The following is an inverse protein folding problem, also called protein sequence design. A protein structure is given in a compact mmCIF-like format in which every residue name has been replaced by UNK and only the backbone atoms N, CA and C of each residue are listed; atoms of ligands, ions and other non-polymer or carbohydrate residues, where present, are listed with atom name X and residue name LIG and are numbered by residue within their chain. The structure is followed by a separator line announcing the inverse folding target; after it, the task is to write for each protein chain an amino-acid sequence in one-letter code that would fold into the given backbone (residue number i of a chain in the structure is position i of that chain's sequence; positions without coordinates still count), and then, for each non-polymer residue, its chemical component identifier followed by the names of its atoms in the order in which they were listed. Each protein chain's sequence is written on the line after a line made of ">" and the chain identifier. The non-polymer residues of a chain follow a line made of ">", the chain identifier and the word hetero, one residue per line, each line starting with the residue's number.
data_IF_859572096542
#
_entry.id   IF_859572096542
#
_cell.length_a   1.000
_cell.length_b   1.000
_cell.length_c   1.000
_cell.angle_alpha   90.00
_cell.angle_beta   90.00
_cell.angle_gamma   90.00
#
_symmetry.space_group_name_H-M   'P 1'
#
loop_
_entity.id
_entity.type
_entity.pdbx_description
1 polymer ?
#
# COMPACT_ATOMS: atom_id res chain seq x y z
N UNK A 1 30.01 7.35 -9.38
CA UNK A 1 28.80 6.19 -9.67
C UNK A 1 27.44 6.80 -10.33
N UNK A 2 26.82 5.66 -11.25
CA UNK A 2 26.07 6.02 -12.32
C UNK A 2 24.65 5.62 -11.80
N UNK A 3 24.08 6.81 -11.68
CA UNK A 3 22.37 6.03 -11.36
C UNK A 3 21.53 6.20 -12.06
N UNK A 4 20.67 5.40 -12.40
CA UNK A 4 19.61 5.65 -13.31
C UNK A 4 18.42 5.69 -12.67
N UNK A 5 17.15 6.75 -13.31
CA UNK A 5 15.95 7.15 -12.53
C UNK A 5 15.09 7.64 -13.31
N UNK A 6 13.95 7.63 -13.13
CA UNK A 6 12.77 8.47 -14.24
C UNK A 6 13.04 10.02 -14.18
N UNK A 7 14.12 10.94 -13.36
CA UNK A 7 13.93 11.93 -13.13
C UNK A 7 15.15 12.68 -13.84
N UNK A 8 15.37 13.34 -14.66
CA UNK A 8 16.42 13.45 -15.64
C UNK A 8 17.39 15.38 -14.90
N UNK A 9 16.47 16.03 -13.86
CA UNK A 9 16.52 17.48 -13.80
C UNK A 9 16.45 17.08 -12.07
N UNK A 10 16.51 15.95 -11.67
CA UNK A 10 17.35 15.98 -10.23
C UNK A 10 18.98 16.53 -9.62
N UNK A 11 19.00 16.94 -8.52
CA UNK A 11 20.34 17.80 -8.15
C UNK A 11 21.22 16.00 -7.64
N UNK A 12 21.82 16.14 -8.58
CA UNK A 12 23.31 14.79 -8.17
C UNK A 12 24.69 15.70 -7.81
N UNK A 13 24.72 15.32 -6.48
CA UNK A 13 26.18 15.53 -6.29
C UNK A 13 27.40 15.63 -6.71
N UNK A 14 28.61 16.02 -6.69
CA UNK A 14 29.79 15.40 -7.31
C UNK A 14 30.44 14.05 -7.37
N UNK A 15 30.78 13.71 -8.34
CA UNK A 15 31.23 11.77 -8.68
C UNK A 15 29.70 10.82 -8.48
N UNK A 16 28.39 11.56 -9.40
CA UNK A 16 27.27 10.97 -9.59
C UNK A 16 27.28 11.54 -10.42
N UNK A 17 27.06 10.56 -11.59
CA UNK A 17 26.04 10.67 -13.13
C UNK A 17 24.69 10.40 -12.65
N UNK A 18 23.63 11.44 -13.05
CA UNK A 18 22.53 10.58 -13.81
C UNK A 18 21.91 10.26 -14.82
N UNK A 19 21.03 9.15 -14.86
CA UNK A 19 20.98 8.58 -16.44
C UNK A 19 19.40 8.67 -16.30
N UNK A 20 18.91 8.97 -17.41
CA UNK A 20 17.31 9.07 -17.59
C UNK A 20 16.73 8.65 -18.30
N UNK A 21 15.65 8.23 -18.59
CA UNK A 21 14.77 7.79 -20.23
C UNK A 21 15.61 8.22 -21.35
N UNK A 22 16.10 9.72 -21.04
CA UNK A 22 16.01 10.49 -21.96
C UNK A 22 17.53 10.78 -22.93
N UNK A 23 18.67 10.24 -21.77
CA UNK A 23 19.70 9.85 -22.03
C UNK A 23 20.78 8.66 -22.12
N UNK A 24 20.01 7.53 -21.44
CA UNK A 24 20.36 6.41 -21.39
C UNK A 24 19.21 5.27 -21.19
N UNK A 25 18.12 5.07 -22.65
CA UNK A 25 17.60 4.57 -22.69
C UNK A 25 17.64 2.90 -22.34
N UNK A 26 16.61 2.44 -21.24
CA UNK A 26 17.21 1.24 -21.25
C UNK A 26 17.14 -0.27 -22.08
N UNK A 27 16.05 -0.03 -22.61
CA UNK A 27 15.84 -1.14 -23.66
C UNK A 27 16.88 -1.09 -24.84
N UNK A 28 18.08 -0.33 -24.80
CA UNK A 28 19.29 -0.18 -26.08
C UNK A 28 20.31 0.75 -25.35
N UNK A 29 20.18 0.12 -23.90
CA UNK A 29 21.44 0.86 -23.54
C UNK A 29 22.33 -0.40 -22.84
N UNK A 30 23.83 -0.11 -22.79
CA UNK A 30 24.25 -1.44 -21.80
C UNK A 30 24.63 -0.85 -20.14
N UNK A 31 23.46 -1.92 -19.65
CA UNK A 31 23.16 -1.95 -18.73
C UNK A 31 23.90 -2.10 -17.80
N UNK A 32 25.49 -3.07 -17.63
CA UNK A 32 26.23 -3.41 -16.96
C UNK A 32 26.53 -1.62 -16.09
N UNK A 33 26.69 -0.46 -16.94
CA UNK A 33 27.51 0.53 -16.31
C UNK A 33 26.55 1.74 -15.33
N UNK A 34 24.96 0.33 -15.22
CA UNK A 34 24.06 1.38 -14.39
C UNK A 34 24.18 0.69 -12.62
N UNK A 35 25.55 1.82 -11.38
CA UNK A 35 25.98 1.03 -9.75
C UNK A 35 24.58 1.31 -8.96
N UNK A 36 23.23 1.88 -9.83
CA UNK A 36 21.97 2.30 -8.83
C UNK A 36 20.83 2.36 -9.59
N UNK A 37 19.91 1.20 -9.16
CA UNK A 37 18.99 1.38 -10.02
C UNK A 37 17.14 1.93 -9.36
N UNK A 38 16.80 3.09 -9.61
CA UNK A 38 15.38 3.81 -9.30
C UNK A 38 14.79 3.25 -10.35
N UNK A 39 14.00 2.02 -10.08
CA UNK A 39 13.04 1.53 -11.51
C UNK A 39 11.79 2.76 -11.58
N UNK A 40 11.70 3.26 -12.35
CA UNK A 40 9.96 4.09 -12.31
C UNK A 40 8.96 3.85 -11.94
N UNK A 41 8.04 4.59 -11.24
CA UNK A 41 7.05 4.40 -10.36
C UNK A 41 6.23 3.62 -11.26
N UNK A 42 5.11 3.13 -10.65
CA UNK A 42 4.06 2.10 -11.14
C UNK A 42 4.76 1.85 -12.51
N UNK A 43 5.58 1.42 -12.48
CA UNK A 43 6.12 0.98 -14.54
C UNK A 43 6.31 -0.48 -14.05
N UNK A 44 5.91 -1.79 -12.42
CA UNK A 44 5.64 -3.27 -12.79
C UNK A 44 6.84 -4.29 -12.93
N UNK A 45 6.41 -4.91 -13.17
CA UNK A 45 7.50 -6.03 -13.06
C UNK A 45 7.91 -5.66 -13.99
N UNK A 46 7.79 -5.02 -15.12
CA UNK A 46 9.02 -4.79 -16.55
C UNK A 46 10.08 -3.89 -16.51
N UNK A 47 9.63 -2.87 -15.45
CA UNK A 47 10.57 -2.01 -14.90
C UNK A 47 11.53 -2.57 -13.91
N UNK A 48 11.14 -3.55 -13.08
CA UNK A 48 12.10 -4.55 -12.40
C UNK A 48 13.08 -5.38 -12.84
N UNK A 49 12.47 -5.90 -14.01
CA UNK A 49 12.79 -6.86 -14.74
C UNK A 49 14.67 -5.99 -15.35
N UNK A 50 14.32 -5.19 -15.71
CA UNK A 50 15.83 -4.68 -15.91
C UNK A 50 17.31 -4.51 -14.62
N UNK A 51 16.84 -4.80 -13.65
CA UNK A 51 17.41 -4.98 -12.56
C UNK A 51 18.78 -6.35 -12.86
N UNK A 52 17.76 -7.57 -13.28
CA UNK A 52 18.51 -8.35 -13.45
C UNK A 52 19.46 -8.84 -14.64
N UNK A 53 19.68 -7.38 -15.40
CA UNK A 53 20.70 -7.26 -17.13
C UNK A 53 21.16 -6.88 -15.94
N UNK A 54 21.37 -5.88 -15.16
CA UNK A 54 22.75 -4.63 -14.41
C UNK A 54 23.67 -5.68 -13.65
N UNK A 55 24.83 -6.38 -13.96
CA UNK A 55 25.54 -7.21 -13.76
C UNK A 55 26.53 -6.56 -12.47
N UNK A 56 26.57 -4.58 -13.04
CA UNK A 56 27.41 -3.75 -12.07
C UNK A 56 26.83 -3.52 -10.78
N UNK A 57 24.95 -3.74 -10.61
CA UNK A 57 24.09 -3.11 -9.93
C UNK A 57 24.50 -3.40 -8.34
N UNK A 58 24.79 -2.45 -7.66
CA UNK A 58 25.08 -2.31 -5.99
C UNK A 58 23.68 -2.23 -5.46
N UNK A 59 23.16 -1.16 -6.33
CA UNK A 59 21.77 -0.58 -5.13
C UNK A 59 20.51 -0.78 -6.11
N UNK A 60 19.55 -1.18 -5.37
CA UNK A 60 18.14 -1.42 -6.02
C UNK A 60 17.23 -0.94 -5.04
N UNK A 61 16.58 0.88 -5.61
CA UNK A 61 15.93 1.54 -4.45
C UNK A 61 14.81 1.72 -5.19
N UNK A 62 13.86 1.27 -4.43
CA UNK A 62 12.55 0.80 -4.86
C UNK A 62 11.82 2.53 -4.66
N UNK A 63 10.49 3.12 -5.62
CA UNK A 63 10.19 4.14 -5.31
C UNK A 63 8.51 4.07 -4.41
N UNK A 64 8.33 2.49 -3.96
CA UNK A 64 7.26 2.02 -3.45
C UNK A 64 7.74 1.91 -1.51
N UNK A 65 6.95 1.76 -1.15
CA UNK A 65 7.06 0.85 0.18
C UNK A 65 6.86 -0.18 0.53
N UNK A 66 6.14 -1.18 -0.39
CA UNK A 66 6.46 -2.70 -0.93
C UNK A 66 7.37 -2.55 -1.65
N UNK A 67 7.92 -4.08 -1.25
CA UNK A 67 9.01 -4.26 -2.02
C UNK A 67 9.24 -6.01 -2.32
N UNK A 68 8.29 -6.29 -1.93
CA UNK A 68 7.62 -8.08 -1.94
C UNK A 68 8.28 -8.28 -3.55
N UNK A 69 7.79 -7.83 -4.35
CA UNK A 69 8.56 -8.30 -6.14
C UNK A 69 10.04 -7.76 -6.10
N UNK A 70 10.52 -7.05 -5.22
CA UNK A 70 12.16 -6.88 -5.73
C UNK A 70 12.76 -7.75 -4.86
N UNK A 71 12.69 -8.50 -3.97
CA UNK A 71 13.19 -9.45 -3.20
C UNK A 71 14.04 -10.55 -4.11
N UNK A 72 13.04 -10.81 -5.55
CA UNK A 72 13.41 -11.93 -6.31
C UNK A 72 14.80 -11.53 -7.38
N UNK A 73 15.09 -10.30 -7.13
CA UNK A 73 16.40 -9.56 -7.74
C UNK A 73 17.29 -9.90 -6.49
N UNK A 74 17.61 -9.87 -5.58
CA UNK A 74 18.25 -9.80 -4.75
C UNK A 74 19.39 -11.20 -4.60
N UNK A 75 20.83 -10.52 -4.87
CA UNK A 75 21.96 -11.10 -5.15
C UNK A 75 23.24 -11.08 -4.33
N UNK A 76 24.46 -11.37 -4.03
CA UNK A 76 25.61 -11.03 -3.07
C UNK A 76 25.88 -9.70 -3.83
N UNK A 77 26.06 -8.86 -2.32
CA UNK A 77 26.64 -7.52 -3.04
C UNK A 77 25.52 -6.65 -3.51
N UNK A 78 24.19 -6.98 -3.83
CA UNK A 78 23.30 -5.69 -3.86
C UNK A 78 22.37 -5.25 -2.58
N UNK A 79 22.13 -3.96 -2.38
CA UNK A 79 21.30 -3.69 -1.15
C UNK A 79 20.28 -2.86 -2.08
N UNK A 80 19.06 -3.53 -0.72
CA UNK A 80 17.72 -2.99 -1.97
C UNK A 80 17.06 -1.82 -0.59
N UNK A 81 16.81 -0.84 -1.02
CA UNK A 81 15.99 0.30 0.05
C UNK A 81 14.77 0.25 -0.78
N UNK A 82 13.70 0.54 0.27
CA UNK A 82 11.95 0.88 -0.09
C UNK A 82 12.12 2.60 -0.01
N UNK A 83 10.72 3.06 -0.60
CA UNK A 83 10.72 4.47 -0.33
C UNK A 83 9.27 4.62 1.25
N UNK A 84 9.66 3.95 1.91
CA UNK A 84 9.22 4.02 3.48
C UNK A 84 8.69 5.74 4.08
N UNK A 85 8.09 5.91 4.26
CA UNK A 85 7.98 7.03 4.28
C UNK A 85 6.97 7.99 3.17
N UNK A 86 7.54 7.75 1.95
CA UNK A 86 6.92 8.89 0.53
C UNK A 86 5.65 8.82 0.67
N UNK A 87 4.81 7.47 0.74
CA UNK A 87 3.50 7.19 0.84
C UNK A 87 2.42 7.49 2.10
N UNK A 88 2.91 7.71 3.17
CA UNK A 88 2.51 7.38 4.51
C UNK A 88 1.05 8.56 4.27
N UNK A 89 1.49 9.56 4.13
CA UNK A 89 0.06 10.60 3.50
C UNK A 89 -1.08 10.49 3.12
N UNK A 90 -0.22 9.93 1.75
CA UNK A 90 -1.35 9.53 0.65
C UNK A 90 -2.43 8.24 0.96
N UNK A 91 -1.56 6.96 1.42
CA UNK A 91 -1.90 5.80 1.59
C UNK A 91 -3.16 5.98 2.60
N UNK A 92 -2.64 6.75 4.13
CA UNK A 92 -3.53 7.10 4.76
C UNK A 92 -4.76 7.88 4.70
N UNK A 93 -4.59 8.91 4.05
CA UNK A 93 -5.71 9.71 3.03
C UNK A 93 -6.77 8.76 2.77
N UNK A 94 -6.35 7.60 1.64
CA UNK A 94 -6.85 6.95 0.42
C UNK A 94 -7.87 5.93 2.16
N UNK A 95 -7.31 5.17 2.61
CA UNK A 95 -7.95 4.36 3.68
C UNK A 95 -9.05 5.22 4.68
N UNK A 96 -9.01 6.50 5.21
CA UNK A 96 -10.16 6.92 5.30
C UNK A 96 -11.13 7.52 4.76
N UNK A 97 -10.33 8.24 3.18
CA UNK A 97 -11.61 8.45 2.60
C UNK A 97 -12.34 7.20 1.99
N UNK A 98 -11.80 5.98 1.87
CA UNK A 98 -12.27 5.08 2.07
C UNK A 98 -13.94 4.45 2.41
N UNK A 99 -12.84 4.77 3.91
CA UNK A 99 -13.86 4.32 5.27
C UNK A 99 -15.14 5.56 5.20
N UNK A 100 -14.57 6.61 4.90
CA UNK A 100 -15.85 7.48 4.95
C UNK A 100 -16.85 7.25 3.86
N UNK A 101 -16.58 7.22 2.63
CA UNK A 101 -17.30 7.07 1.29
C UNK A 101 -17.68 5.27 1.84
N UNK A 102 -17.71 4.18 2.01
CA UNK A 102 -18.08 2.90 2.03
C UNK A 102 -19.48 3.70 3.86
N UNK A 103 -18.99 3.90 4.89
CA UNK A 103 -19.73 4.06 5.63
C UNK A 103 -21.00 5.44 5.53
N UNK A 104 -20.62 6.01 4.62
CA UNK A 104 -21.74 7.27 3.96
C UNK A 104 -22.46 6.95 2.86
N UNK A 105 -22.39 5.79 2.28
CA UNK A 105 -22.93 4.73 1.14
C UNK A 105 -22.33 5.66 0.14
N UNK A 106 -21.46 6.55 -0.47
CA UNK A 106 -21.28 7.48 -1.91
C UNK A 106 -21.53 6.70 -2.79
N UNK A 107 -21.43 5.42 -2.61
CA UNK A 107 -21.03 4.17 -4.15
C UNK A 107 -22.25 4.54 -4.33
N UNK A 108 -23.66 3.91 -3.56
CA UNK A 108 -24.78 3.73 -3.71
C UNK A 108 -25.70 5.25 -4.17
N UNK A 109 -25.04 6.18 -3.52
CA UNK A 109 -26.04 7.45 -3.81
C UNK A 109 -24.87 7.92 -5.37
N UNK A 110 -23.61 7.88 -5.68
CA UNK A 110 -23.22 8.03 -6.88
C UNK A 110 -24.17 7.01 -7.74
N UNK A 111 -24.95 5.90 -7.39
CA UNK A 111 -25.15 5.03 -8.87
C UNK A 111 -26.65 5.96 -9.29
N UNK A 112 -27.41 6.28 -7.27
CA UNK A 112 -28.56 6.70 -7.72
C UNK A 112 -28.88 8.09 -8.37
N UNK A 113 -27.45 8.97 -8.11
CA UNK A 113 -27.55 10.42 -8.78
C UNK A 113 -27.25 9.96 -10.28
N UNK A 114 -26.72 8.89 -10.66
CA UNK A 114 -27.06 8.81 -12.48
C UNK A 114 -28.28 8.13 -12.92
N UNK A 115 -28.99 7.82 -12.64
CA UNK A 115 -30.41 7.30 -13.09
C UNK A 115 -31.32 8.37 -12.28
N UNK A 116 -30.77 9.61 -11.55
CA UNK A 116 -31.77 10.99 -11.46
C UNK A 116 -32.63 9.96 -9.55
N UNK A 117 -32.59 9.39 -8.92
CA UNK A 117 -33.40 8.68 -7.99
C UNK A 117 -32.90 9.77 -6.91
N UNK A 118 -33.70 9.96 -6.21
CA UNK A 118 -33.90 11.25 -4.80
C UNK A 118 -34.33 9.97 -3.50
N UNK A 119 -33.13 8.87 -3.28
CA UNK A 119 -33.62 8.33 -1.69
C UNK A 119 -32.95 8.55 -0.74
N UNK A 120 -33.47 8.94 0.05
CA UNK A 120 -33.35 9.85 1.64
C UNK A 120 -33.22 8.24 2.54
N UNK A 121 -32.03 8.06 3.06
CA UNK A 121 -31.69 6.99 3.89
C UNK A 121 -30.65 7.23 4.51
N UNK A 122 -30.97 6.52 5.91
CA UNK A 122 -29.69 6.54 6.91
C UNK A 122 -28.50 5.68 6.78
N UNK A 123 -27.28 6.08 6.33
CA UNK A 123 -25.88 5.32 6.74
C UNK A 123 -25.27 5.03 8.34
N UNK A 124 -24.69 4.28 8.26
CA UNK A 124 -23.96 4.32 9.65
C UNK A 124 -22.56 5.85 9.41
N UNK A 125 -22.01 6.15 10.89
CA UNK A 125 -20.93 7.41 10.74
C UNK A 125 -20.22 6.53 10.79
N UNK A 126 -18.44 7.78 10.93
CA UNK A 126 -17.45 7.40 11.27
C UNK A 126 -17.53 7.55 12.99
N UNK A 127 -18.00 8.47 13.04
CA UNK A 127 -18.23 9.01 15.31
C UNK A 127 -18.87 8.15 15.86
N UNK A 128 -18.13 7.34 16.91
CA UNK A 128 -18.34 6.54 17.42
C UNK A 128 -18.30 5.03 17.40
N UNK A 129 -17.77 4.92 16.16
CA UNK A 129 -16.82 3.68 16.13
C UNK A 129 -15.73 2.84 16.18
N UNK A 130 -15.80 1.77 16.28
CA UNK A 130 -14.49 1.07 17.22
C UNK A 130 -13.77 0.89 16.03
N UNK A 131 -12.19 1.03 15.64
CA UNK A 131 -11.54 0.82 14.92
C UNK A 131 -10.73 0.24 15.18
N UNK A 132 -10.19 -0.85 14.00
CA UNK A 132 -8.61 -2.00 14.78
C UNK A 132 -7.94 -1.60 13.62
N UNK A 133 -6.50 -0.97 13.66
CA UNK A 133 -5.85 -0.80 12.72
C UNK A 133 -4.68 -2.12 12.11
N UNK A 134 -5.10 -3.21 11.62
CA UNK A 134 -4.11 -4.02 11.83
C UNK A 134 -2.80 -3.66 11.10
N UNK A 135 -1.49 -3.78 11.41
CA UNK A 135 -0.27 -3.17 11.41
C UNK A 135 -0.25 -1.77 11.37
N UNK A 136 0.85 -1.44 12.94
CA UNK A 136 0.98 0.03 13.06
C UNK A 136 2.37 0.66 12.71
N UNK A 137 2.64 0.23 11.85
CA UNK A 137 3.94 1.02 11.08
C UNK A 137 3.31 2.22 10.86
N UNK A 138 4.53 2.65 9.89
CA UNK A 138 4.22 4.48 9.52
C UNK A 138 3.12 4.50 9.02
N UNK A 139 2.29 4.56 7.94
CA UNK A 139 1.11 4.42 7.60
C UNK A 139 -0.27 4.29 8.48
N UNK A 140 0.17 3.11 9.31
CA UNK A 140 -0.74 2.61 10.41
C UNK A 140 -1.00 3.81 11.57
N UNK A 141 0.27 4.36 11.59
CA UNK A 141 0.44 5.49 12.54
C UNK A 141 0.08 6.88 12.41
N UNK A 142 -0.16 7.38 10.58
CA UNK A 142 -1.25 8.42 9.63
C UNK A 142 -2.01 7.81 9.62
N UNK A 143 -2.39 6.63 9.80
CA UNK A 143 -4.00 6.59 9.68
C UNK A 143 -4.76 6.78 10.99
N UNK A 144 -4.76 6.43 11.50
CA UNK A 144 -4.62 6.51 13.60
C UNK A 144 -4.96 8.47 13.85
N UNK A 145 -3.72 9.08 13.34
CA UNK A 145 -3.47 10.40 13.30
C UNK A 145 -4.58 10.90 12.52
N UNK A 146 -4.93 10.59 11.65
CA UNK A 146 -5.60 11.21 10.31
C UNK A 146 -7.56 11.18 10.75
N UNK A 147 -7.73 9.79 11.66
CA UNK A 147 -8.88 9.49 12.67
C UNK A 147 -8.91 10.29 13.66
N UNK A 148 -8.13 10.67 14.69
CA UNK A 148 -8.03 11.55 15.89
C UNK A 148 -9.12 12.31 15.50
N UNK A 149 -9.90 13.17 14.62
CA UNK A 149 -10.73 13.79 14.54
C UNK A 149 -12.25 13.62 14.03
N UNK A 150 -12.55 12.16 14.57
CA UNK A 150 -13.48 11.72 14.06
C UNK A 150 -14.39 11.15 15.00
N UNK A 151 -13.89 11.47 16.18
CA UNK A 151 -14.62 10.80 17.51
C UNK A 151 -15.01 9.34 17.86
N UNK A 152 -13.31 8.49 16.97
CA UNK A 152 -13.50 7.22 17.03
C UNK A 152 -12.65 6.66 18.05
N UNK A 153 -12.92 5.23 18.79
CA UNK A 153 -12.13 4.27 19.40
C UNK A 153 -11.38 3.54 18.51
N UNK A 154 -9.62 3.90 18.65
CA UNK A 154 -8.20 2.99 17.74
C UNK A 154 -7.86 2.46 18.64
N UNK A 155 -7.80 0.85 18.35
CA UNK A 155 -7.08 -0.07 18.53
C UNK A 155 -6.29 -0.57 17.43
N UNK A 156 -4.94 -0.30 17.73
CA UNK A 156 -3.81 -0.64 17.05
C UNK A 156 -3.04 -2.25 17.23
N UNK A 157 -3.10 -3.09 16.18
CA UNK A 157 -2.75 -4.25 16.16
C UNK A 157 -1.30 -4.38 15.98
N UNK A 158 -0.10 -5.28 16.05
CA UNK A 158 0.94 -5.42 15.68
C UNK A 158 1.55 -6.77 16.03
N UNK A 159 2.71 -7.36 15.42
CA UNK A 159 2.79 -9.02 15.80
C UNK A 159 3.34 -8.81 17.24
N UNK A 160 3.97 -7.80 17.53
CA UNK A 160 4.62 -7.84 19.49
C UNK A 160 3.95 -7.36 19.96
N UNK A 161 2.90 -6.75 19.81
CA UNK A 161 1.96 -6.03 21.12
C UNK A 161 2.42 -4.45 21.43
N UNK A 162 4.05 -4.00 21.35
CA UNK A 162 4.26 -3.25 22.05
C UNK A 162 4.10 -1.47 21.99
N UNK A 163 4.47 -0.75 22.52
CA UNK A 163 3.90 0.78 22.04
C UNK A 163 3.11 0.94 22.31
N UNK A 164 2.04 0.38 23.58
CA UNK A 164 0.45 0.35 23.49
C UNK A 164 -0.52 -0.59 22.21
N UNK A 165 -0.05 -1.38 21.67
CA UNK A 165 -0.62 -2.26 20.75
C UNK A 165 -1.32 -3.73 21.03
N UNK A 166 -1.86 -4.27 20.34
CA UNK A 166 -2.70 -5.34 21.06
C UNK A 166 -1.83 -6.72 20.41
N UNK A 167 -1.57 -7.27 20.91
CA UNK A 167 -0.79 -8.82 19.94
C UNK A 167 -1.69 -9.18 18.67
N UNK A 168 -1.14 -9.25 17.72
CA UNK A 168 -1.91 -9.66 16.44
C UNK A 168 -2.64 -11.39 16.71
N UNK A 169 -2.21 -11.82 17.68
CA UNK A 169 -2.42 -13.12 18.03
C UNK A 169 -4.14 -13.26 19.07
N UNK A 170 -4.46 -11.58 19.59
CA UNK A 170 -5.29 -11.36 20.01
C UNK A 170 -6.46 -10.85 19.70
N UNK A 171 -6.35 -10.75 17.62
CA UNK A 171 -7.26 -10.04 16.77
C UNK A 171 -8.55 -10.66 17.06
N UNK A 172 -8.67 -12.46 17.31
CA UNK A 172 -10.43 -12.73 16.69
C UNK A 172 -10.96 -12.22 18.29
N UNK A 173 -10.46 -11.79 19.46
CA UNK A 173 -11.27 -12.02 20.73
C UNK A 173 -11.54 -10.07 20.57
N UNK A 174 -11.02 -9.05 19.52
CA UNK A 174 -11.61 -7.91 19.52
C UNK A 174 -12.26 -7.73 17.93
N UNK A 175 -12.36 -8.93 16.69
CA UNK A 175 -13.04 -8.27 16.12
C UNK A 175 -14.95 -8.68 15.80
N UNK A 176 -15.20 -9.02 17.14
CA UNK A 176 -16.50 -8.86 17.15
C UNK A 176 -17.37 -7.45 17.26
N UNK A 177 -16.14 -6.68 17.98
CA UNK A 177 -16.76 -5.52 18.50
C UNK A 177 -16.54 -4.57 17.50
N UNK A 178 -15.57 -4.30 16.45
CA UNK A 178 -15.06 -3.73 15.78
C UNK A 178 -16.07 -3.20 14.35
N UNK A 179 -15.94 -1.97 14.68
CA UNK A 179 -16.84 -1.27 13.11
C UNK A 179 -16.11 -1.41 11.98
N UNK A 180 -14.78 -1.37 12.15
CA UNK A 180 -13.98 -0.97 10.99
C UNK A 180 -12.85 -1.50 11.20
N UNK A 181 -12.54 -1.87 10.59
CA UNK A 181 -10.87 -2.84 10.32
C UNK A 181 -10.27 -2.62 9.68
N UNK A 182 -9.21 -1.62 9.61
CA UNK A 182 -7.96 -1.32 8.45
C UNK A 182 -6.88 -2.25 8.14
N UNK A 183 -7.00 -2.67 7.20
CA UNK A 183 -5.39 -3.26 6.85
C UNK A 183 -4.28 -2.82 6.32
N UNK A 184 -3.48 -2.75 6.71
CA UNK A 184 -2.30 -1.69 6.68
C UNK A 184 -0.81 -2.62 6.75
N UNK A 185 -0.50 -3.87 7.03
CA UNK A 185 0.46 -4.70 7.08
C UNK A 185 1.36 -5.17 5.78
N UNK A 186 2.20 -5.72 5.87
CA UNK A 186 3.06 -6.58 4.80
C UNK A 186 2.37 -7.96 4.45
N UNK A 187 2.44 -8.25 3.55
CA UNK A 187 2.28 -9.87 2.90
C UNK A 187 3.57 -10.38 2.89
N UNK A 188 3.32 -11.63 4.38
CA UNK A 188 3.81 -12.75 5.20
C UNK A 188 3.19 -14.38 4.68
N UNK A 189 3.78 -14.70 4.91
CA UNK A 189 3.33 -16.21 4.95
C UNK A 189 2.06 -16.31 6.08
N UNK A 190 2.54 -15.54 7.15
CA UNK A 190 1.88 -15.44 8.19
C UNK A 190 0.56 -14.89 8.18
N UNK A 191 0.09 -13.54 6.94
CA UNK A 191 -0.79 -12.27 6.81
C UNK A 191 -1.14 -13.55 6.10
N UNK A 192 -0.96 -14.06 4.84
CA UNK A 192 -1.78 -14.71 3.38
C UNK A 192 -2.75 -15.21 4.20
N UNK A 193 -4.02 -14.53 3.85
CA UNK A 193 -5.20 -14.95 3.98
C UNK A 193 -5.65 -14.92 5.58
N UNK A 194 -4.68 -14.38 6.08
CA UNK A 194 -5.08 -13.80 7.63
C UNK A 194 -7.03 -12.98 8.14
N UNK A 195 -7.29 -12.89 7.27
CA UNK A 195 -8.57 -12.80 6.79
C UNK A 195 -9.91 -14.41 5.80
N UNK A 196 -9.43 -15.04 6.60
CA UNK A 196 -10.12 -16.17 6.24
C UNK A 196 -11.48 -16.45 6.34
N UNK A 197 -12.24 -17.55 5.77
CA UNK A 197 -13.94 -17.14 5.89
C UNK A 197 -14.21 -17.42 7.64
N UNK A 198 -13.62 -17.93 8.15
CA UNK A 198 -13.66 -18.07 10.00
C UNK A 198 -13.87 -16.54 10.65
N UNK A 199 -12.61 -15.96 10.14
CA UNK A 199 -12.27 -14.48 10.64
C UNK A 199 -13.94 -13.72 10.27
N UNK A 200 -13.38 -13.74 8.83
CA UNK A 200 -14.56 -12.61 8.35
C UNK A 200 -16.05 -13.23 8.56
N UNK A 201 -16.13 -14.30 9.23
CA UNK A 201 -17.54 -14.42 9.84
C UNK A 201 -17.72 -13.97 11.56
N UNK A 202 -16.54 -13.70 12.28
CA UNK A 202 -16.50 -13.49 13.66
C UNK A 202 -16.81 -12.02 13.56
N UNK A 203 -16.50 -10.89 12.42
CA UNK A 203 -16.96 -9.79 12.09
C UNK A 203 -17.90 -9.43 12.26
N UNK A 204 -18.40 -7.92 13.20
CA UNK A 204 -19.87 -7.83 13.52
C UNK A 204 -20.72 -7.34 12.30
N UNK A 205 -21.82 -7.49 12.18
CA UNK A 205 -22.76 -7.73 10.82
C UNK A 205 -22.82 -5.60 10.96
N UNK A 206 -22.80 -5.50 9.66
CA UNK A 206 -22.54 -3.93 9.04
C UNK A 206 -21.03 -3.74 9.73
N UNK A 207 -20.12 -4.32 9.73
CA UNK A 207 -18.92 -3.95 9.69
C UNK A 207 -18.03 -3.88 8.50
N UNK A 208 -16.89 -2.68 8.31
CA UNK A 208 -16.05 -2.56 7.08
C UNK A 208 -14.97 -3.38 7.50
N UNK A 209 -14.53 -3.38 6.19
CA UNK A 209 -12.93 -3.90 6.18
C UNK A 209 -12.38 -3.23 4.70
N UNK A 210 -11.64 -2.35 5.35
CA UNK A 210 -10.58 -1.46 4.14
C UNK A 210 -9.07 -2.16 3.96
N UNK A 211 -8.61 -2.53 3.03
CA UNK A 211 -7.50 -3.27 2.63
C UNK A 211 -6.48 -2.67 1.47
N UNK A 212 -5.72 -1.90 2.48
CA UNK A 212 -4.77 -0.58 1.51
C UNK A 212 -3.45 -0.94 1.74
N UNK A 213 -2.99 -2.62 2.12
CA UNK A 213 -2.13 -3.32 2.41
C UNK A 213 -1.34 -4.31 0.97
N UNK A 214 -2.28 -5.31 0.97
CA UNK A 214 -2.26 -6.60 -0.24
C UNK A 214 -3.42 -7.16 -0.18
N UNK A 215 -3.46 -7.29 -1.18
CA UNK A 215 -4.99 -8.57 -1.62
C UNK A 215 -4.50 -9.64 -1.21
N UNK A 216 -3.74 -10.33 -1.09
CA UNK A 216 -4.12 -11.81 -0.84
C UNK A 216 -4.32 -11.92 1.05
N UNK A 217 -3.69 -10.40 1.62
CA UNK A 217 -4.52 -10.87 2.90
C UNK A 217 -5.57 -10.86 3.63
N UNK A 218 -6.83 -11.32 2.56
CA UNK A 218 -8.03 -11.35 2.60
C UNK A 218 -8.00 -12.77 1.88
N UNK A 219 -8.98 -13.52 1.89
CA UNK A 219 -9.52 -14.65 1.20
C UNK A 219 -10.64 -14.14 0.24
N UNK A 220 -10.45 -14.13 -0.91
CA UNK A 220 -11.56 -13.68 -1.83
C UNK A 220 -12.69 -13.93 -2.04
N UNK A 221 -12.21 -15.49 -2.32
CA UNK A 221 -13.83 -16.42 -2.32
C UNK A 221 -14.83 -16.16 -0.88
N UNK A 222 -13.93 -15.74 0.18
CA UNK A 222 -14.73 -15.81 1.66
C UNK A 222 -15.17 -14.26 1.88
N UNK A 223 -14.85 -13.43 1.33
CA UNK A 223 -15.11 -11.82 0.88
C UNK A 223 -16.42 -12.06 0.07
N UNK A 224 -16.57 -12.62 -0.78
CA UNK A 224 -17.49 -12.24 -1.72
C UNK A 224 -18.82 -12.93 -1.06
N UNK A 225 -18.82 -14.25 -0.53
CA UNK A 225 -19.39 -14.78 0.53
C UNK A 225 -20.21 -13.96 1.43
N UNK A 226 -19.64 -13.21 2.12
CA UNK A 226 -20.12 -11.90 3.15
C UNK A 226 -20.83 -10.77 2.29
N UNK A 227 -19.83 -10.77 1.15
CA UNK A 227 -20.59 -9.32 0.55
C UNK A 227 -21.82 -9.78 -0.22
N UNK A 228 -22.03 -10.84 -0.29
CA UNK A 228 -23.01 -11.40 -1.26
C UNK A 228 -24.33 -11.76 -0.53
N UNK A 229 -23.71 -11.70 1.00
CA UNK A 229 -24.94 -12.00 1.81
C UNK A 229 -25.35 -10.56 2.31
N UNK A 230 -24.54 -9.91 1.93
CA UNK A 230 -24.59 -8.13 2.52
C UNK A 230 -24.65 -8.14 3.95
N UNK A 231 -23.69 -9.16 4.98
CA UNK A 231 -23.93 -8.96 6.67
C UNK A 231 -22.40 -7.64 6.49
N UNK A 232 -21.27 -7.95 5.61
CA UNK A 232 -20.53 -7.03 6.02
C UNK A 232 -20.18 -5.66 4.50
N UNK A 233 -19.18 -4.58 4.89
CA UNK A 233 -18.92 -3.77 3.50
C UNK A 233 -17.25 -4.71 3.39
N UNK A 234 -16.79 -3.70 2.26
CA UNK A 234 -15.43 -3.64 1.88
C UNK A 234 -15.27 -2.79 1.11
N UNK A 235 -13.72 -2.17 1.46
CA UNK A 235 -13.31 -1.06 0.61
C UNK A 235 -12.14 -1.35 0.21
N UNK A 236 -11.73 -2.12 -0.85
CA UNK A 236 -9.97 -2.46 -1.55
C UNK A 236 -8.93 -1.46 -2.25
N UNK A 237 -8.08 -0.75 -2.23
CA UNK A 237 -7.05 -0.19 -2.54
C UNK A 237 -6.69 -1.31 -3.83
N UNK A 238 -6.54 -2.94 -3.21
CA UNK A 238 -5.94 -3.56 -3.37
C UNK A 238 -6.74 -5.43 -2.78
N UNK A 239 -6.46 -5.98 -4.42
CA UNK A 239 -6.94 -6.96 -4.52
C UNK A 239 -6.18 -8.10 -5.30
N UNK A 240 -6.57 -9.62 -5.21
CA UNK A 240 -5.82 -11.05 -5.45
C UNK A 240 -7.76 -11.82 -6.15
N UNK A 241 -7.19 -11.59 -7.80
CA UNK A 241 -5.82 -11.38 -8.74
C UNK A 241 -5.56 -9.75 -8.41
N UNK A 242 -4.62 -9.56 -8.98
CA UNK A 242 -4.09 -8.12 -9.36
C UNK A 242 -3.59 -8.18 -10.16
N UNK A 243 -3.64 -7.05 -11.69
CA UNK A 243 -5.06 -6.04 -11.57
C UNK A 243 -6.46 -7.07 -11.73
N UNK A 244 -7.00 -6.73 -11.09
CA UNK A 244 -8.30 -7.61 -10.93
C UNK A 244 -9.06 -7.72 -12.48
N UNK A 245 -9.38 -8.94 -13.00
CA UNK A 245 -9.57 -9.34 -14.41
C UNK A 245 -11.00 -8.41 -14.90
N UNK A 246 -11.26 -8.33 -16.21
CA UNK A 246 -12.75 -7.63 -16.22
C UNK A 246 -13.54 -9.04 -16.15
N UNK A 247 -14.48 -8.82 -15.53
CA UNK A 247 -15.54 -9.65 -15.30
C UNK A 247 -15.85 -10.23 -14.01
N UNK A 248 -14.75 -10.03 -13.09
CA UNK A 248 -14.35 -10.70 -11.99
C UNK A 248 -15.52 -10.59 -11.15
N UNK A 249 -16.09 -11.43 -9.96
CA UNK A 249 -17.17 -11.05 -9.11
C UNK A 249 -17.49 -9.86 -8.62
N UNK A 250 -15.56 -9.80 -8.20
CA UNK A 250 -15.82 -8.25 -6.84
C UNK A 250 -16.42 -7.00 -7.93
N UNK A 251 -16.11 -7.18 -8.94
CA UNK A 251 -16.92 -5.83 -9.89
C UNK A 251 -18.19 -5.69 -9.54
N UNK A 252 -18.87 -6.30 -9.57
CA UNK A 252 -20.42 -6.12 -9.30
C UNK A 252 -20.99 -6.74 -7.83
N UNK A 253 -19.65 -6.73 -6.33
CA UNK A 253 -20.35 -7.53 -5.13
C UNK A 253 -21.17 -5.94 -4.44
N UNK A 254 -21.75 -6.77 -4.05
CA UNK A 254 -23.01 -5.53 -3.21
C UNK A 254 -22.09 -4.49 -1.95
N UNK A 255 -21.96 -4.03 -0.96
CA UNK A 255 -21.18 -3.40 -0.19
C UNK A 255 -19.92 -3.07 -0.43
N UNK A 256 -19.40 -2.78 -1.65
CA UNK A 256 -18.07 -3.21 -2.13
C UNK A 256 -17.51 -1.74 -2.50
N UNK A 257 -16.47 -0.83 -2.25
CA UNK A 257 -15.76 -0.38 -3.29
C UNK A 257 -14.82 -0.77 -3.55
N UNK A 258 -14.00 -0.76 -4.86
CA UNK A 258 -12.81 -1.20 -5.26
C UNK A 258 -11.93 0.05 -5.91
N UNK A 259 -10.69 0.10 -5.90
CA UNK A 259 -9.98 1.29 -6.12
C UNK A 259 -8.64 0.80 -7.06
N UNK A 260 -8.09 1.22 -7.82
CA UNK A 260 -7.46 0.51 -8.48
C UNK A 260 -5.56 0.80 -7.91
N UNK A 261 -5.04 0.33 -6.80
CA UNK A 261 -4.20 0.72 -6.24
C UNK A 261 -3.49 1.91 -6.29
N UNK A 262 -4.21 2.32 -5.98
CA UNK A 262 -3.66 3.97 -5.53
C UNK A 262 -3.48 4.84 -4.46
N UNK A 263 -3.37 4.07 -3.34
CA UNK A 263 -2.94 4.73 -1.97
C UNK A 263 -1.94 5.33 -1.99
N UNK A 264 -0.59 4.53 -2.67
CA UNK A 264 0.76 5.83 -3.27
C UNK A 264 0.47 6.77 -4.24
N UNK A 265 -0.50 6.29 -5.53
CA UNK A 265 -0.37 7.06 -6.31
C UNK A 265 -1.24 8.44 -6.70
N UNK A 266 -0.78 9.61 -5.62
CA UNK A 266 -1.53 10.50 -5.66
C UNK A 266 -0.14 11.80 -6.20
N UNK A 267 -1.02 13.03 -6.13
CA UNK A 267 -0.08 14.37 -6.61
C UNK A 267 0.91 14.51 -5.05
N UNK A 268 1.09 13.64 -4.07
CA UNK A 268 1.91 14.17 -2.99
C UNK A 268 3.07 12.90 -3.44
N UNK A 269 3.12 11.23 -4.23
CA UNK A 269 3.76 11.35 -4.59
C UNK A 269 5.62 12.02 -5.12
N UNK A 270 5.38 12.47 -5.94
CA UNK A 270 6.31 13.03 -7.20
C UNK A 270 7.07 14.30 -6.24
N UNK A 271 7.05 14.84 -4.85
CA UNK A 271 7.66 15.52 -4.30
C UNK A 271 8.35 14.86 -3.30
N UNK A 272 8.13 13.99 -2.57
CA UNK A 272 8.18 13.19 -2.00
C UNK A 272 9.22 11.99 -2.17
N UNK A 273 9.06 11.75 -3.75
CA UNK A 273 10.07 10.74 -4.11
C UNK A 273 11.07 11.44 -5.23
N UNK A 274 10.98 12.23 -5.12
CA UNK A 274 12.06 13.59 -5.56
C UNK A 274 13.06 13.50 -4.26
N UNK A 275 12.41 13.99 -3.61
CA UNK A 275 13.38 14.50 -2.16
C UNK A 275 13.96 13.02 -1.42
N UNK A 276 13.33 11.74 -1.67
CA UNK A 276 13.88 10.31 -0.78
C UNK A 276 15.44 10.43 -1.66
N UNK A 277 15.13 10.60 -3.13
CA UNK A 277 16.23 9.92 -4.22
C UNK A 277 17.44 11.17 -3.71
N UNK A 278 16.95 12.40 -3.80
CA UNK A 278 18.27 13.46 -3.51
C UNK A 278 19.10 13.37 -2.24
N UNK A 279 18.26 12.58 -1.04
CA UNK A 279 18.65 12.35 0.20
C UNK A 279 19.61 11.22 -0.03
N UNK A 280 19.25 10.34 -0.71
CA UNK A 280 19.88 9.05 -1.08
C UNK A 280 21.17 9.47 -2.16
N UNK A 281 20.92 9.69 -2.78
CA UNK A 281 22.31 10.58 -3.78
C UNK A 281 23.70 11.62 -2.96
N UNK A 282 22.67 11.72 -1.70
CA UNK A 282 23.96 12.62 -0.93
C UNK A 282 24.58 11.91 0.08
N UNK A 283 23.85 10.93 0.42
CA UNK A 283 24.43 10.02 1.28
C UNK A 283 25.40 9.11 0.96
N UNK A 284 24.82 8.83 -0.31
CA UNK A 284 26.15 8.46 -1.45
C UNK A 284 27.77 8.80 -1.73
N UNK A 285 27.26 10.39 -1.91
CA UNK A 285 28.14 11.35 -2.38
C UNK A 285 29.46 11.39 -1.16
N UNK A 286 28.48 11.19 0.01
CA UNK A 286 29.55 11.08 1.20
C UNK A 286 29.70 9.95 2.08
N UNK A 287 29.56 8.77 1.73
CA UNK A 287 29.88 7.87 1.72
C UNK A 287 28.69 7.15 3.31
N UNK A 288 27.89 7.96 3.36
CA UNK A 288 27.40 7.42 4.36
C UNK A 288 26.50 6.58 3.94
N UNK A 289 25.72 5.66 5.44
CA UNK A 289 24.80 4.52 5.28
C UNK A 289 23.44 4.95 4.48
N UNK A 290 23.00 4.44 4.12
CA UNK A 290 21.70 4.87 2.85
C UNK A 290 20.46 4.62 4.12
N UNK A 291 19.38 5.44 3.57
CA UNK A 291 18.16 5.15 4.40
C UNK A 291 17.42 4.17 3.70
N UNK A 292 16.43 3.42 4.79
CA UNK A 292 15.53 2.91 4.11
C UNK A 292 15.86 1.63 3.61
N UNK A 293 17.16 0.69 4.01
CA UNK A 293 17.47 -0.66 3.29
C UNK A 293 16.87 -1.83 4.07
N UNK A 294 16.23 -2.63 3.37
CA UNK A 294 14.93 -3.47 3.53
C UNK A 294 16.25 -5.27 3.49
N UNK A 295 16.66 -5.49 2.54
CA UNK A 295 17.47 -6.47 2.39
C UNK A 295 18.90 -5.72 2.10
N UNK A 296 20.10 -6.99 1.94
CA UNK A 296 21.19 -6.91 1.58
C UNK A 296 21.61 -8.45 1.32
N UNK A 297 21.54 -8.70 -0.21
CA UNK A 297 22.40 -10.32 -0.36
C UNK A 297 24.00 -10.62 -0.22
#
# INVERSE_FOLDING_TARGET
>A
MRVWTQWSDLSAPDGITLLSPDNFPLDSADLSQIDMYVPSYMGGAKALSYAAKMSNLKILQMLNAGYDDALAYLRPGLTLCNARGVHDASTAELAVGLAIASRRGFAEFIREQGVGTWNHRRFPSLSDSKVGIIGFGSIGKEVARKLAGFDVSITAFTQSGRDGTVKIDDLDKHLPQLDIVVLILPLTDSSRHMFNAQRLATMKDGALIVNVARGPIIDTEALLKELNSRRIYAALDVTDPEPLPQGHPLWSAPNLIVVPHVGGNSGAFEPRGRALIESQLKLLAAGLPLEHVVAQG
#
